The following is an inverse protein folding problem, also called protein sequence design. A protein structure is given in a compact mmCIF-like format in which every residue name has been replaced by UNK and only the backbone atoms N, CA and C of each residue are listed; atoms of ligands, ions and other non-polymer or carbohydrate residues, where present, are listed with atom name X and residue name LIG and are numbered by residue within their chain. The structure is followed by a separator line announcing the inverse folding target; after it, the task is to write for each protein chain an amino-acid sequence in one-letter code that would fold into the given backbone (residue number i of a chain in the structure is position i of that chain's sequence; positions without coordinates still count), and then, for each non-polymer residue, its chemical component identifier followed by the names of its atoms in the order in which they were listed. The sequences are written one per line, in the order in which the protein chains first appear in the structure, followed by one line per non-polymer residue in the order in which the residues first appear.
data_IF_198312458605
#
_entry.id   IF_198312458605
#
_cell.length_a   1.000
_cell.length_b   1.000
_cell.length_c   1.000
_cell.angle_alpha   90.00
_cell.angle_beta   90.00
_cell.angle_gamma   90.00
#
_symmetry.space_group_name_H-M   'P 1'
#
loop_
_entity.id
_entity.type
_entity.pdbx_description
1 polymer ?
#
# COMPACT_ATOMS: atom_id res chain seq x y z
N UNK A 1 -15.51 8.50 24.69
CA UNK A 1 -15.49 7.42 23.07
C UNK A 1 -13.54 8.31 22.73
N UNK A 2 -13.18 7.60 22.56
CA UNK A 2 -11.57 7.91 21.75
C UNK A 2 -11.71 8.35 20.22
N UNK A 3 -13.09 7.93 19.50
CA UNK A 3 -12.59 8.23 18.42
C UNK A 3 -13.60 8.80 17.66
N UNK A 4 -13.29 9.50 16.89
CA UNK A 4 -14.28 10.89 15.75
C UNK A 4 -13.99 10.56 14.46
N UNK A 5 -13.32 8.42 14.73
CA UNK A 5 -13.12 8.35 13.23
C UNK A 5 -14.35 8.41 11.71
N UNK A 6 -14.13 8.59 10.93
CA UNK A 6 -15.61 9.27 10.24
C UNK A 6 -15.28 8.34 8.56
N UNK A 7 -13.94 8.41 8.50
CA UNK A 7 -13.56 7.67 7.07
C UNK A 7 -12.53 6.55 7.87
N UNK A 8 -12.05 5.46 6.90
CA UNK A 8 -10.96 4.85 6.68
C UNK A 8 -10.54 4.86 5.73
N UNK A 9 -9.21 4.59 5.07
CA UNK A 9 -8.74 4.25 3.77
C UNK A 9 -7.63 3.15 4.38
N UNK A 10 -7.38 1.82 3.76
CA UNK A 10 -6.26 1.11 3.37
C UNK A 10 -5.80 1.16 2.05
N UNK A 11 -4.64 1.08 2.77
CA UNK A 11 -3.51 0.47 1.68
C UNK A 11 -4.14 -0.92 1.01
N UNK A 12 -2.91 -1.67 0.31
CA UNK A 12 -3.60 -2.81 -0.48
C UNK A 12 -2.29 -3.56 -0.28
N UNK A 13 -1.35 -3.59 -1.17
CA UNK A 13 -0.60 -4.75 -0.95
C UNK A 13 0.61 -4.63 0.33
N UNK A 14 0.31 -5.95 1.07
CA UNK A 14 0.48 -5.91 2.52
C UNK A 14 -0.26 -5.46 3.61
N UNK A 15 -1.52 -4.50 3.47
CA UNK A 15 -2.18 -4.43 4.18
C UNK A 15 -3.34 -5.43 4.25
N UNK A 16 -4.32 -5.49 2.90
CA UNK A 16 -5.42 -6.67 2.49
C UNK A 16 -4.64 -7.71 1.97
N UNK A 17 -3.60 -7.92 1.65
CA UNK A 17 -3.26 -8.78 1.07
C UNK A 17 -1.86 -9.53 2.15
N UNK A 18 -1.64 -10.42 2.22
CA UNK A 18 -0.12 -11.02 2.58
C UNK A 18 0.96 -11.52 1.49
N UNK A 19 2.84 -11.00 1.47
CA UNK A 19 3.17 -11.27 1.05
C UNK A 19 3.67 -12.79 1.42
N UNK A 20 3.34 -13.68 0.23
CA UNK A 20 4.49 -15.25 0.63
C UNK A 20 5.78 -15.25 0.80
N UNK A 21 6.87 -16.25 0.67
CA UNK A 21 7.90 -15.61 0.41
C UNK A 21 8.15 -16.42 -1.30
N UNK A 22 7.44 -16.97 -2.01
CA UNK A 22 7.46 -17.36 -2.93
C UNK A 22 6.56 -15.68 -3.80
N UNK A 23 5.94 -15.22 -3.38
CA UNK A 23 5.72 -13.55 -4.00
C UNK A 23 7.35 -12.52 -3.99
N UNK A 24 7.55 -12.72 -2.59
CA UNK A 24 8.37 -11.57 -2.49
C UNK A 24 10.38 -12.43 -3.53
N UNK A 25 10.50 -13.72 -4.21
CA UNK A 25 11.30 -14.15 -4.34
C UNK A 25 10.82 -13.59 -6.24
N UNK A 26 9.69 -13.50 -6.69
CA UNK A 26 9.39 -13.14 -7.78
C UNK A 26 9.58 -11.68 -7.65
N UNK A 27 9.15 -10.53 -6.59
CA UNK A 27 9.15 -9.92 -6.61
C UNK A 27 10.79 -8.93 -6.79
N UNK A 28 11.84 -10.09 -5.98
CA UNK A 28 12.41 -9.53 -5.69
C UNK A 28 14.02 -9.62 -7.18
N UNK A 29 13.12 -11.40 -8.29
CA UNK A 29 13.48 -10.91 -9.47
C UNK A 29 13.70 -9.81 -10.39
N UNK A 30 11.71 -9.64 -10.42
CA UNK A 30 11.68 -8.27 -11.22
C UNK A 30 12.31 -6.93 -10.76
N UNK A 31 12.38 -6.66 -9.63
CA UNK A 31 12.88 -5.52 -9.29
C UNK A 31 14.87 -5.68 -9.49
N UNK A 32 15.62 -6.72 -9.76
CA UNK A 32 16.67 -6.93 -10.33
C UNK A 32 16.83 -6.62 -11.38
N UNK A 33 15.61 -6.98 -12.31
CA UNK A 33 15.51 -7.38 -13.97
C UNK A 33 15.41 -5.84 -14.50
N UNK A 34 14.25 -5.19 -13.78
CA UNK A 34 14.21 -4.13 -14.02
C UNK A 34 15.63 -3.03 -14.07
N UNK A 35 16.35 -3.03 -12.69
CA UNK A 35 17.75 -2.60 -12.63
C UNK A 35 18.63 -2.49 -13.60
N UNK A 36 18.81 -3.97 -14.28
CA UNK A 36 19.34 -4.37 -14.89
C UNK A 36 19.30 -4.18 -16.63
N UNK A 37 18.05 -3.68 -16.58
CA UNK A 37 17.18 -3.07 -18.05
C UNK A 37 17.89 -1.83 -18.24
N UNK A 38 18.00 -0.96 -16.84
CA UNK A 38 18.01 0.43 -16.98
C UNK A 38 19.74 0.36 -16.83
N UNK A 39 20.17 -0.47 -16.72
CA UNK A 39 21.96 -0.08 -16.26
C UNK A 39 22.72 -0.97 -17.59
N UNK A 40 22.18 -1.76 -18.47
CA UNK A 40 22.10 -2.24 -19.44
C UNK A 40 23.54 -3.86 -19.13
N UNK A 41 23.51 -4.12 -17.77
CA UNK A 41 24.51 -4.86 -17.35
C UNK A 41 23.75 -6.15 -16.70
N UNK A 42 24.27 -7.18 -16.55
CA UNK A 42 23.43 -8.66 -16.27
C UNK A 42 23.44 -8.43 -15.10
N UNK A 43 22.75 -9.45 -14.56
CA UNK A 43 22.24 -9.55 -13.09
C UNK A 43 23.60 -10.80 -12.65
N UNK A 44 24.05 -9.51 -11.67
CA UNK A 44 25.28 -10.44 -10.68
C UNK A 44 24.94 -9.88 -9.44
N UNK A 45 25.62 -11.04 -8.63
CA UNK A 45 25.42 -10.77 -7.16
C UNK A 45 25.85 -8.77 -6.88
N UNK A 46 26.57 -8.76 -7.75
CA UNK A 46 27.25 -7.26 -7.33
C UNK A 46 26.23 -6.40 -7.57
N UNK A 47 25.81 -6.49 -8.28
CA UNK A 47 24.64 -5.28 -9.57
C UNK A 47 23.26 -5.77 -8.14
N UNK A 48 23.04 -6.64 -7.90
CA UNK A 48 21.88 -7.14 -6.75
C UNK A 48 22.64 -6.07 -5.29
N UNK A 49 23.55 -6.45 -5.18
CA UNK A 49 23.87 -5.39 -3.78
C UNK A 49 23.87 -3.46 -4.30
N UNK A 50 24.39 -3.35 -5.10
CA UNK A 50 24.23 -1.93 -5.64
C UNK A 50 22.74 -1.46 -5.52
N UNK A 51 22.21 -2.40 -6.29
CA UNK A 51 20.57 -2.46 -6.08
C UNK A 51 20.28 -1.61 -4.88
N UNK A 52 20.25 -2.70 -3.66
CA UNK A 52 19.72 -3.04 -2.80
C UNK A 52 19.83 -1.75 -1.46
N UNK A 53 21.61 -1.10 -1.41
CA UNK A 53 21.63 0.08 -1.15
C UNK A 53 21.16 1.05 -1.75
N UNK A 54 21.31 1.16 -2.71
CA UNK A 54 20.34 2.09 -3.23
C UNK A 54 18.45 2.10 -2.96
N UNK A 55 18.55 1.04 -2.87
CA UNK A 55 16.59 0.59 -2.29
C UNK A 55 16.63 1.38 -0.54
N UNK A 56 17.58 0.91 0.12
CA UNK A 56 17.29 1.37 1.62
C UNK A 56 17.65 2.44 1.47
N UNK A 57 18.33 3.50 0.45
CA UNK A 57 18.14 4.93 0.74
C UNK A 57 17.12 5.54 0.05
N UNK A 58 16.43 5.02 -1.05
CA UNK A 58 14.95 5.24 -1.35
C UNK A 58 14.05 5.29 -0.94
N UNK A 59 14.09 4.09 0.40
CA UNK A 59 12.55 3.42 0.89
C UNK A 59 11.55 2.35 -0.10
N UNK A 60 11.62 2.95 -1.69
CA UNK A 60 10.79 2.35 -2.10
C UNK A 60 11.00 2.14 -3.64
N UNK A 61 10.28 0.79 -4.42
CA UNK A 61 10.92 0.51 -5.81
C UNK A 61 10.80 1.64 -6.33
N UNK A 62 9.79 1.94 -6.60
CA UNK A 62 9.02 3.87 -7.59
C UNK A 62 10.17 4.79 -7.32
N UNK A 63 10.95 5.05 -5.89
CA UNK A 63 11.32 5.94 -5.70
C UNK A 63 13.47 6.17 -6.11
N UNK A 64 13.55 4.68 -6.10
CA UNK A 64 14.96 3.82 -6.70
C UNK A 64 14.91 3.97 -8.22
N UNK A 65 13.89 4.17 -9.09
CA UNK A 65 13.75 4.09 -10.14
C UNK A 65 13.38 5.57 -10.82
N UNK A 66 13.38 6.22 -10.13
CA UNK A 66 12.89 7.91 -9.66
C UNK A 66 14.25 8.64 -9.90
N UNK A 67 15.44 7.99 -8.54
CA UNK A 67 16.25 8.66 -8.94
C UNK A 67 17.12 8.22 -9.84
N UNK A 68 17.47 7.14 -10.87
CA UNK A 68 17.70 6.66 -11.72
C UNK A 68 17.16 7.55 -12.97
N UNK A 69 16.20 8.75 -12.68
CA UNK A 69 15.77 9.08 -13.81
C UNK A 69 14.41 8.62 -14.79
N UNK A 70 13.80 7.60 -14.08
CA UNK A 70 12.85 7.15 -14.46
C UNK A 70 11.50 7.63 -14.12
N UNK A 71 9.83 7.75 -15.16
CA UNK A 71 9.21 7.91 -15.06
C UNK A 71 8.70 7.54 -13.82
N UNK A 72 7.44 8.02 -13.25
CA UNK A 72 6.50 7.80 -12.50
C UNK A 72 5.54 6.72 -13.14
N UNK A 73 6.02 5.32 -12.78
CA UNK A 73 4.81 4.18 -12.80
C UNK A 73 5.77 2.70 -13.56
N UNK A 74 7.27 3.37 -13.91
CA UNK A 74 8.19 2.64 -14.44
C UNK A 74 8.49 1.10 -14.03
N UNK A 75 8.25 0.93 -12.54
CA UNK A 75 8.51 -0.06 -11.73
C UNK A 75 7.27 -0.87 -11.83
N UNK A 76 5.90 -0.10 -11.80
CA UNK A 76 4.61 -1.26 -12.08
C UNK A 76 4.45 -1.59 -13.37
N UNK A 77 5.41 -1.32 -14.39
CA UNK A 77 5.12 -2.14 -15.46
C UNK A 77 5.99 -3.58 -15.59
N UNK A 78 7.05 -3.32 -14.50
CA UNK A 78 7.35 -4.98 -14.11
C UNK A 78 6.47 -5.59 -13.04
N UNK A 79 5.99 -4.94 -11.84
CA UNK A 79 4.89 -5.14 -11.05
C UNK A 79 3.56 -5.85 -11.56
N UNK A 80 2.93 -5.46 -12.83
CA UNK A 80 1.66 -5.74 -13.13
C UNK A 80 2.48 -7.11 -13.32
N UNK A 81 3.51 -7.84 -14.17
CA UNK A 81 3.66 -8.70 -14.61
C UNK A 81 3.04 -9.85 -13.48
N UNK A 82 3.19 -10.12 -12.18
CA UNK A 82 2.96 -10.92 -11.34
C UNK A 82 2.07 -11.29 -11.89
N UNK A 83 1.55 -12.74 -11.98
CA UNK A 83 0.67 -13.56 -11.83
C UNK A 83 0.02 -13.56 -9.87
N UNK A 84 -0.80 -12.65 -9.93
CA UNK A 84 -1.68 -12.48 -8.67
C UNK A 84 -2.40 -13.60 -8.13
N UNK A 85 -2.73 -14.31 -8.92
CA UNK A 85 -3.49 -15.55 -8.89
C UNK A 85 -2.55 -16.45 -7.81
N UNK A 86 -1.33 -16.57 -8.16
CA UNK A 86 -0.67 -17.48 -7.45
C UNK A 86 0.11 -16.98 -6.26
N UNK A 87 -0.14 -15.89 -5.67
CA UNK A 87 0.32 -15.53 -4.77
C UNK A 87 -0.16 -15.34 -3.49
N UNK A 88 -1.17 -15.13 -3.98
CA UNK A 88 -2.83 -13.75 -3.13
C UNK A 88 -3.55 -15.11 -2.73
N UNK A 89 -3.97 -15.38 -1.84
CA UNK A 89 -5.16 -16.34 -1.40
C UNK A 89 -5.88 -15.16 -0.18
N UNK A 90 -7.52 -15.35 0.12
CA UNK A 90 -8.40 -14.80 1.06
C UNK A 90 -7.97 -15.00 2.24
N UNK A 91 -7.38 -14.03 2.70
CA UNK A 91 -7.24 -14.01 4.26
C UNK A 91 -8.62 -13.57 5.44
N UNK A 92 -9.15 -14.53 5.60
CA UNK A 92 -10.27 -14.91 6.46
C UNK A 92 -10.55 -13.34 7.62
N UNK A 93 -9.22 -13.02 8.36
CA UNK A 93 -9.19 -12.21 9.33
C UNK A 93 -9.34 -10.75 8.71
N UNK A 94 -8.59 -10.37 7.71
CA UNK A 94 -9.20 -9.23 6.71
C UNK A 94 -10.53 -8.97 6.09
N UNK A 95 -11.26 -10.10 5.47
CA UNK A 95 -12.45 -10.06 5.22
C UNK A 95 -13.38 -9.89 6.49
N UNK A 96 -13.18 -10.64 7.51
CA UNK A 96 -14.16 -10.31 8.44
C UNK A 96 -14.29 -8.78 9.19
N UNK A 97 -12.78 -8.67 9.39
CA UNK A 97 -12.77 -7.24 9.93
C UNK A 97 -12.97 -5.67 8.81
N UNK A 98 -12.73 -6.16 7.95
CA UNK A 98 -13.64 -5.37 6.79
C UNK A 98 -15.22 -5.17 6.84
N UNK A 99 -15.78 -6.39 6.92
CA UNK A 99 -17.09 -6.71 6.63
C UNK A 99 -18.27 -5.79 7.99
N UNK A 100 -16.82 -5.77 9.14
CA UNK A 100 -17.58 -5.28 10.36
C UNK A 100 -17.47 -3.62 10.41
N UNK A 101 -16.34 -3.14 9.80
CA UNK A 101 -16.17 -2.04 9.84
C UNK A 101 -16.84 -1.35 8.83
N UNK A 102 -17.29 -1.52 7.56
CA UNK A 102 -17.98 -0.68 7.17
C UNK A 102 -19.52 -0.97 7.29
N UNK A 103 -19.89 -1.22 7.79
CA UNK A 103 -21.40 -1.06 8.76
C UNK A 103 -21.32 -0.24 9.67
N UNK A 104 -20.18 0.22 10.14
CA UNK A 104 -19.72 1.11 10.74
C UNK A 104 -19.34 2.46 10.55
N UNK A 105 -18.57 2.76 9.62
CA UNK A 105 -17.66 3.84 8.84
C UNK A 105 -17.57 3.66 7.63
N UNK A 106 -17.65 4.39 6.49
CA UNK A 106 -17.69 4.25 5.45
C UNK A 106 -15.52 3.87 5.53
N UNK A 107 -15.50 2.85 4.40
CA UNK A 107 -14.27 2.40 3.95
C UNK A 107 -13.64 2.70 2.65
N UNK A 108 -12.43 2.87 1.99
CA UNK A 108 -12.31 3.15 0.87
C UNK A 108 -10.62 2.78 0.93
N UNK A 109 -10.36 2.39 -0.31
CA UNK A 109 -9.07 2.03 -0.49
C UNK A 109 -7.91 2.77 -1.36
N UNK A 110 -6.84 3.01 -1.24
CA UNK A 110 -5.61 3.50 -1.72
C UNK A 110 -4.12 2.81 -2.00
N UNK A 111 -4.52 2.72 -3.36
CA UNK A 111 -2.88 1.70 -3.64
C UNK A 111 -2.44 2.22 -4.55
N UNK A 112 -0.88 2.12 -4.93
CA UNK A 112 -0.18 2.17 -6.02
C UNK A 112 -0.37 1.15 -7.17
N UNK A 113 -1.05 0.57 -6.78
CA UNK A 113 -1.39 -0.50 -7.89
C UNK A 113 -1.56 0.37 -9.01
N UNK A 114 -2.22 -0.53 -10.69
CA UNK A 114 -3.23 -0.07 -11.34
C UNK A 114 -5.08 -0.08 -10.50
N UNK A 115 -5.37 0.84 -10.90
CA UNK A 115 -6.99 0.11 -11.23
C UNK A 115 -7.36 -1.17 -11.89
N UNK A 116 -7.01 -1.47 -12.42
CA UNK A 116 -7.49 -2.97 -13.04
C UNK A 116 -6.57 -4.05 -12.10
N UNK A 117 -5.25 -4.12 -11.85
CA UNK A 117 -4.56 -4.88 -10.76
C UNK A 117 -5.53 -4.41 -9.72
N UNK A 118 -5.57 -3.45 -9.00
CA UNK A 118 -6.49 -3.76 -7.71
C UNK A 118 -7.58 -4.20 -7.52
N UNK A 119 -8.98 -4.35 -8.97
CA UNK A 119 -9.75 -4.82 -8.92
C UNK A 119 -9.78 -6.67 -8.92
N UNK A 120 -8.50 -6.60 -9.93
CA UNK A 120 -7.80 -8.39 -9.75
C UNK A 120 -7.47 -8.93 -8.03
N UNK A 121 -7.00 -8.19 -7.49
CA UNK A 121 -6.16 -8.34 -6.33
C UNK A 121 -7.57 -8.71 -5.43
N UNK A 122 -8.74 -7.99 -5.74
CA UNK A 122 -9.73 -7.87 -4.76
C UNK A 122 -10.20 -9.20 -5.05
N UNK A 123 -10.86 -9.04 -6.24
CA UNK A 123 -11.08 -10.23 -6.61
C UNK A 123 -10.56 -11.95 -6.53
N UNK A 124 -9.21 -11.76 -6.24
CA UNK A 124 -8.28 -13.00 -5.89
C UNK A 124 -8.56 -13.48 -4.54
N UNK A 125 -8.53 -12.27 -3.75
CA UNK A 125 -8.74 -11.84 -1.97
C UNK A 125 -10.31 -12.47 -1.60
N UNK A 126 -11.28 -12.26 -2.53
CA UNK A 126 -12.66 -12.37 -2.36
C UNK A 126 -13.31 -10.89 -1.40
N UNK A 127 -12.91 -10.20 -2.01
CA UNK A 127 -13.23 -8.67 -1.09
C UNK A 127 -14.29 -8.56 -2.36
N UNK A 128 -15.03 -7.78 -1.58
CA UNK A 128 -16.18 -6.80 -3.02
C UNK A 128 -16.25 -5.57 -3.23
N UNK A 129 -15.20 -5.25 -4.70
CA UNK A 129 -14.77 -3.67 -4.45
C UNK A 129 -15.94 -2.42 -4.17
N UNK A 130 -17.41 -3.37 -4.59
CA UNK A 130 -18.41 -2.02 -4.18
C UNK A 130 -18.55 -2.15 -2.15
N UNK A 131 -17.48 -2.77 -1.55
CA UNK A 131 -17.90 -2.44 0.19
C UNK A 131 -16.63 -0.79 -0.13
N UNK A 132 -15.84 -1.05 -0.77
CA UNK A 132 -15.34 0.68 -0.83
C UNK A 132 -16.14 1.78 -1.48
N UNK A 133 -16.41 3.16 -0.82
CA UNK A 133 -16.80 4.07 -1.27
C UNK A 133 -16.01 4.44 -2.38
N UNK A 134 -14.74 4.47 -2.14
CA UNK A 134 -14.03 4.67 -3.12
C UNK A 134 -12.74 4.18 -3.17
N UNK A 135 -12.25 3.42 -4.51
CA UNK A 135 -10.79 3.35 -5.15
C UNK A 135 -10.09 4.35 -5.41
N UNK A 136 -8.66 4.58 -4.93
CA UNK A 136 -8.02 5.52 -5.60
C UNK A 136 -7.12 4.70 -6.14
N UNK A 137 -6.39 4.80 -7.05
CA UNK A 137 -5.20 4.14 -7.78
C UNK A 137 -3.97 4.82 -7.77
N UNK A 138 -2.98 4.37 -8.37
CA UNK A 138 -1.67 4.91 -8.98
C UNK A 138 -2.10 5.61 -10.40
N UNK A 139 -3.16 5.58 -11.08
CA UNK A 139 -4.09 5.96 -12.39
C UNK A 139 -4.43 7.55 -12.24
N UNK A 140 -4.88 7.25 -10.77
CA UNK A 140 -5.75 8.54 -10.27
C UNK A 140 -4.94 9.69 -9.65
N UNK A 141 -3.42 9.22 -9.80
CA UNK A 141 -2.22 10.02 -9.46
C UNK A 141 -1.12 10.34 -10.01
N UNK A 142 -0.52 11.79 -9.68
CA UNK A 142 0.56 12.53 -10.43
C UNK A 142 1.55 11.64 -10.21
N UNK A 143 1.83 11.40 -8.62
CA UNK A 143 3.02 10.67 -8.04
C UNK A 143 2.36 9.74 -7.36
N UNK A 144 2.98 8.42 -7.38
CA UNK A 144 2.60 7.28 -6.48
C UNK A 144 2.98 7.49 -4.89
N UNK A 145 2.57 6.84 -4.34
CA UNK A 145 2.84 6.94 -2.76
C UNK A 145 4.76 6.22 -2.52
N UNK A 146 5.29 7.33 -1.25
CA UNK A 146 5.07 7.80 -0.82
C UNK A 146 4.92 9.66 -1.07
N UNK A 147 4.67 9.93 -1.95
CA UNK A 147 4.44 11.04 -2.49
C UNK A 147 3.16 11.36 -2.07
N UNK A 148 2.94 13.08 -1.88
CA UNK A 148 1.90 13.39 -1.04
C UNK A 148 0.40 13.41 -1.95
N UNK A 149 0.52 13.56 -2.99
CA UNK A 149 -0.56 13.41 -4.06
C UNK A 149 -1.52 12.80 -4.04
N UNK A 150 -1.15 11.29 -3.77
CA UNK A 150 -2.59 10.22 -3.12
C UNK A 150 -3.14 10.91 -2.10
N UNK A 151 -2.35 11.01 -1.21
CA UNK A 151 -3.18 11.40 -0.07
C UNK A 151 -3.82 13.43 0.22
N UNK A 152 -3.58 13.53 -0.60
CA UNK A 152 -4.75 15.19 -0.77
C UNK A 152 -5.72 14.74 -1.35
N UNK A 153 -6.20 13.76 -2.46
CA UNK A 153 -7.06 13.22 -3.00
C UNK A 153 -7.65 12.50 -2.08
N UNK A 154 -7.41 11.62 -1.19
CA UNK A 154 -8.35 10.66 -0.56
C UNK A 154 -8.76 11.77 0.84
N UNK A 155 -8.10 12.68 1.13
CA UNK A 155 -8.24 13.34 1.42
C UNK A 155 -10.01 14.71 1.68
N UNK A 156 -9.95 15.09 0.03
CA UNK A 156 -10.85 16.04 -0.51
C UNK A 156 -12.00 14.89 -0.20
N UNK A 157 -11.63 13.70 -1.12
CA UNK A 157 -12.81 12.57 -1.34
C UNK A 157 -13.27 12.38 -0.05
N UNK A 158 -12.63 12.14 1.12
CA UNK A 158 -13.51 11.94 2.72
C UNK A 158 -14.43 12.76 2.71
N UNK A 159 -14.39 14.12 2.40
CA UNK A 159 -15.09 15.16 2.87
C UNK A 159 -15.63 15.54 3.80
N UNK A 160 -14.43 15.22 5.09
CA UNK A 160 -14.52 15.37 6.27
C UNK A 160 -12.65 15.57 7.12
N UNK A 161 -13.02 16.51 8.21
CA UNK A 161 -11.35 17.11 8.53
C UNK A 161 -10.23 15.66 8.63
N UNK A 162 -9.28 16.73 8.20
CA UNK A 162 -8.25 15.54 8.22
C UNK A 162 -8.06 14.49 9.55
N UNK A 163 -8.35 15.13 10.64
CA UNK A 163 -8.16 14.45 12.16
C UNK A 163 -9.43 12.96 12.08
N UNK A 164 -10.05 13.07 11.49
CA UNK A 164 -11.02 12.53 11.34
C UNK A 164 -11.28 11.13 10.62
N UNK A 165 -10.14 11.15 9.93
CA UNK A 165 -9.71 10.14 8.62
C UNK A 165 -8.78 9.04 9.18
N UNK A 166 -9.01 7.66 9.54
CA UNK A 166 -7.79 6.87 9.63
C UNK A 166 -6.56 6.72 8.30
N UNK A 167 -6.05 6.53 7.99
CA UNK A 167 -5.24 5.58 7.09
C UNK A 167 -4.77 4.37 7.71
N UNK A 168 -4.30 3.66 7.49
CA UNK A 168 -4.41 2.42 7.63
C UNK A 168 -3.30 1.09 6.38
N UNK A 169 -1.96 0.93 6.87
CA UNK A 169 -0.95 0.64 6.08
C UNK A 169 -0.19 -0.11 6.67
N UNK A 170 0.66 -0.60 5.99
CA UNK A 170 1.61 -1.91 6.46
C UNK A 170 3.45 -1.10 6.42
N UNK A 171 3.72 -0.05 5.83
CA UNK A 171 4.96 0.48 5.65
C UNK A 171 5.22 1.86 6.05
N UNK A 172 5.88 2.19 7.05
CA UNK A 172 6.11 3.50 7.71
C UNK A 172 6.23 4.17 6.79
N UNK A 173 7.13 4.43 6.13
CA UNK A 173 7.95 5.43 5.00
C UNK A 173 6.82 5.70 4.05
N UNK A 174 5.76 5.16 3.63
CA UNK A 174 5.16 4.69 2.60
C UNK A 174 3.72 5.48 2.50
N UNK A 175 3.20 4.55 3.55
CA UNK A 175 1.73 5.01 3.99
C UNK A 175 1.53 5.79 5.68
N UNK A 176 2.59 5.65 6.04
CA UNK A 176 2.12 5.98 7.72
C UNK A 176 2.83 7.73 7.97
N UNK A 177 3.89 7.58 7.72
CA UNK A 177 4.74 9.17 7.61
C UNK A 177 3.90 10.06 6.65
N UNK A 178 3.78 9.93 5.43
CA UNK A 178 3.27 10.96 4.29
C UNK A 178 1.64 11.27 4.65
N UNK A 179 0.85 10.09 5.14
CA UNK A 179 -0.86 10.25 6.06
C UNK A 179 -0.58 11.54 6.90
N UNK A 180 0.49 10.92 7.85
CA UNK A 180 0.78 11.76 9.21
C UNK A 180 0.65 13.01 8.99
N UNK A 181 1.92 13.95 7.73
CA UNK A 181 2.33 14.54 7.56
C UNK A 181 1.21 15.80 7.22
N UNK A 182 0.00 15.25 6.75
CA UNK A 182 -1.00 15.86 5.93
C UNK A 182 -2.73 15.77 7.37
N UNK A 183 -1.98 15.69 8.34
CA UNK A 183 -2.99 15.52 9.31
C UNK A 183 -3.67 14.17 9.98
N UNK A 184 -3.54 13.49 8.77
CA UNK A 184 -4.47 12.18 9.00
C UNK A 184 -4.28 11.15 10.44
N UNK A 185 -5.47 10.38 11.12
CA UNK A 185 -4.38 9.72 11.82
C UNK A 185 -4.20 8.31 10.99
N UNK A 186 -2.92 7.53 12.04
CA UNK A 186 -2.41 6.54 11.17
C UNK A 186 -2.40 5.41 11.52
N UNK A 187 -2.62 4.01 11.50
CA UNK A 187 -2.37 2.79 11.91
C UNK A 187 -1.63 1.94 11.35
N UNK A 188 -0.45 1.35 11.91
CA UNK A 188 0.30 0.43 10.99
C UNK A 188 -0.32 -1.11 11.45
N UNK A 189 -0.77 -1.51 10.35
CA UNK A 189 -0.84 -3.32 10.59
C UNK A 189 0.57 -4.25 10.13
N UNK A 190 0.29 -5.15 11.33
CA UNK A 190 1.37 -6.55 11.17
C UNK A 190 2.86 -5.61 11.78
N UNK A 191 2.56 -4.93 12.32
CA UNK A 191 4.04 -4.57 12.83
C UNK A 191 3.76 -3.39 14.25
N UNK A 192 4.64 -2.38 14.57
CA UNK A 192 4.81 -1.36 15.50
C UNK A 192 6.01 -0.66 15.09
N UNK A 193 5.38 0.83 15.48
CA UNK A 193 5.91 1.79 15.32
C UNK A 193 6.03 2.53 15.92
N UNK A 194 6.48 3.93 16.56
CA UNK A 194 6.11 5.02 17.44
C UNK A 194 6.19 6.03 16.42
N UNK A 195 6.03 6.32 15.08
CA UNK A 195 5.59 6.79 14.49
C UNK A 195 4.29 6.82 13.79
N UNK A 196 3.54 5.79 13.87
CA UNK A 196 1.84 5.62 13.73
C UNK A 196 1.42 5.47 14.63
N UNK A 197 0.13 6.64 14.86
CA UNK A 197 -1.04 6.85 15.98
C UNK A 197 -1.65 5.48 16.75
N UNK A 198 -1.81 4.50 15.91
CA UNK A 198 -1.65 2.97 16.06
C UNK A 198 -1.40 2.00 15.81
N UNK A 199 -1.04 1.27 16.73
CA UNK A 199 0.38 -0.32 15.75
C UNK A 199 -0.97 -1.90 16.24
N UNK A 200 -0.56 -2.18 15.22
CA UNK A 200 -1.50 -3.83 15.49
C UNK A 200 -0.81 -4.93 15.22
N UNK A 201 -0.86 -6.08 15.48
CA UNK A 201 -0.27 -7.07 15.38
C UNK A 201 -0.24 -7.85 14.70
N UNK A 202 -1.88 -7.53 13.98
CA UNK A 202 -2.94 -8.12 13.21
C UNK A 202 -3.64 -7.51 12.97
N UNK A 203 -4.67 -7.69 12.01
CA UNK A 203 -5.58 -6.85 11.42
C UNK A 203 -6.87 -6.53 12.34
N UNK A 204 -7.22 -7.46 13.17
CA UNK A 204 -8.49 -7.13 13.78
C UNK A 204 -8.30 -6.89 14.78
N UNK A 205 -7.28 -6.12 14.99
CA UNK A 205 -6.73 -5.15 16.47
C UNK A 205 -7.96 -3.96 16.01
N UNK A 206 -8.26 -3.85 14.75
CA UNK A 206 -8.72 -2.32 13.92
C UNK A 206 -9.97 -2.31 14.63
N UNK A 207 -10.60 -3.08 15.40
CA UNK A 207 -11.87 -3.21 15.44
C UNK A 207 -11.92 -2.78 17.17
N UNK A 208 -11.04 -2.60 17.98
CA UNK A 208 -10.80 -1.99 19.09
C UNK A 208 -10.93 -0.68 18.90
N UNK A 209 -10.78 -0.02 17.87
CA UNK A 209 -10.86 1.43 17.77
C UNK A 209 -12.35 1.92 17.11
N UNK A 210 -13.45 1.01 16.98
CA UNK A 210 -14.84 1.10 17.38
C UNK A 210 -15.74 1.18 18.57
N UNK A 211 -14.70 0.72 19.64
CA UNK A 211 -15.03 1.10 21.04
C UNK A 211 -14.89 2.47 21.72
#
# INVERSE_FOLDING_TARGET
MKNHIKHIWFDMDGTLTVHTDDFHKVHNELRHKAYSDVTGRPVTPELIEEFNELYKKCGSNSRTFAELGKPSGFWMEYYDQIDQDKYYEPIPEVYNTLDRLRKSVPISLFTNASLENAHRTLEVVKIDPNWFTYIVSGDDVKARKPEPDGFYVIKDKSGVPAENILYVGDRVKVDILPAKQLGLQTCLVYGSSPEADYSFSNFDGLLTLQE
#
